data_IF_662911592556
#
_entry.id   IF_662911592556
#
_cell.length_a   1.000
_cell.length_b   1.000
_cell.length_c   1.000
_cell.angle_alpha   90.00
_cell.angle_beta   90.00
_cell.angle_gamma   90.00
#
_symmetry.space_group_name_H-M   'P 1'
#
loop_
_entity.id
_entity.type
_entity.pdbx_description
1 polymer ?
#
# COMPACT_ATOMS: atom_id res chain seq x y z
N UNK A 1 26.92 -18.34 50.61
CA UNK A 1 26.27 -17.21 50.31
C UNK A 1 24.85 -17.45 50.35
N UNK A 2 24.24 -16.92 50.81
CA UNK A 2 22.64 -17.15 51.58
C UNK A 2 21.58 -16.19 50.60
N UNK A 3 22.17 -16.27 49.35
CA UNK A 3 20.58 -15.62 48.20
C UNK A 3 19.76 -16.68 47.63
N UNK A 4 18.61 -16.44 48.31
CA UNK A 4 16.96 -16.91 47.60
C UNK A 4 16.99 -16.91 46.34
N UNK A 5 17.35 -17.62 45.48
CA UNK A 5 16.87 -17.76 44.16
C UNK A 5 16.26 -19.21 43.37
N UNK A 6 15.06 -18.70 42.74
CA UNK A 6 14.87 -19.67 41.68
C UNK A 6 15.50 -20.34 41.07
N UNK A 7 15.85 -21.64 41.37
CA UNK A 7 16.84 -22.41 40.48
C UNK A 7 16.38 -22.23 38.62
N UNK A 8 17.49 -22.48 37.89
CA UNK A 8 17.49 -22.35 36.55
C UNK A 8 17.47 -23.35 36.26
N UNK A 9 16.06 -24.83 36.47
CA UNK A 9 16.51 -25.96 35.87
C UNK A 9 16.06 -25.89 34.26
N UNK A 10 17.01 -26.15 33.58
CA UNK A 10 16.65 -26.34 31.99
C UNK A 10 16.20 -27.33 31.74
N UNK A 11 16.28 -28.91 32.34
CA UNK A 11 16.02 -30.03 32.38
C UNK A 11 14.60 -30.51 32.81
N UNK A 12 14.30 -29.34 33.33
CA UNK A 12 12.85 -29.82 33.60
C UNK A 12 12.04 -30.19 32.88
N UNK A 13 11.38 -31.54 33.63
CA UNK A 13 10.81 -32.15 32.58
C UNK A 13 9.40 -32.00 32.89
N UNK A 14 8.06 -32.15 32.22
CA UNK A 14 6.62 -31.73 32.07
C UNK A 14 6.37 -33.33 32.71
N UNK A 15 5.92 -33.62 33.84
CA UNK A 15 4.77 -35.18 34.43
C UNK A 15 3.64 -35.29 33.49
N UNK A 16 3.18 -34.15 33.04
CA UNK A 16 2.12 -34.50 31.68
C UNK A 16 2.01 -33.86 30.33
N UNK A 17 1.59 -34.19 29.20
CA UNK A 17 2.21 -33.38 28.24
C UNK A 17 1.27 -31.77 28.37
N UNK A 18 1.57 -30.77 28.55
CA UNK A 18 1.22 -29.52 28.46
C UNK A 18 0.08 -29.54 27.17
N UNK A 19 -0.98 -28.92 27.22
CA UNK A 19 -1.97 -28.72 26.11
C UNK A 19 -1.52 -27.40 25.84
N UNK A 20 -1.21 -27.21 23.91
CA UNK A 20 -0.90 -26.07 23.92
C UNK A 20 -2.14 -24.41 23.66
N UNK A 21 -3.37 -25.39 24.20
CA UNK A 21 -3.61 -23.69 24.95
C UNK A 21 -3.16 -23.41 26.16
N UNK A 22 -2.38 -23.71 26.66
CA UNK A 22 -2.14 -23.24 28.22
C UNK A 22 -0.39 -22.45 27.39
N UNK A 23 0.07 -22.51 26.68
CA UNK A 23 1.18 -21.94 26.22
C UNK A 23 1.30 -20.43 26.18
N UNK A 24 -0.09 -20.05 26.24
CA UNK A 24 0.33 -18.51 25.89
C UNK A 24 -1.57 -17.94 27.29
N UNK A 25 -1.32 -17.02 27.74
CA UNK A 25 -2.14 -16.50 28.23
C UNK A 25 -3.42 -15.85 27.31
N UNK A 26 -4.59 -16.15 28.30
CA UNK A 26 -6.09 -15.90 27.19
C UNK A 26 -5.93 -14.43 26.76
N UNK A 27 -5.73 -13.20 27.20
CA UNK A 27 -5.11 -11.75 26.52
C UNK A 27 -3.92 -11.94 25.76
N UNK A 28 -3.55 -12.61 25.16
CA UNK A 28 -2.83 -12.70 23.93
C UNK A 28 -3.21 -12.33 22.89
N UNK A 29 -2.84 -11.52 21.85
CA UNK A 29 -2.71 -11.30 20.83
C UNK A 29 -3.16 -12.34 19.86
N UNK A 30 -2.46 -13.38 19.46
CA UNK A 30 -2.62 -14.54 18.98
C UNK A 30 -3.91 -15.49 19.26
N UNK A 31 -4.37 -15.47 20.23
CA UNK A 31 -6.25 -16.07 20.52
C UNK A 31 -7.22 -15.38 19.71
N UNK A 32 -6.55 -13.52 20.37
CA UNK A 32 -7.50 -12.57 19.57
C UNK A 32 -7.44 -12.51 18.11
N UNK A 33 -6.18 -12.85 17.87
CA UNK A 33 -6.55 -13.24 15.67
C UNK A 33 -7.16 -14.08 15.32
N UNK A 34 -7.13 -15.18 16.43
CA UNK A 34 -7.97 -16.68 16.13
C UNK A 34 -9.03 -16.35 16.02
N UNK A 35 -9.75 -15.33 17.02
CA UNK A 35 -11.27 -15.66 17.54
C UNK A 35 -11.80 -14.10 16.17
N UNK A 36 -11.02 -13.52 15.77
CA UNK A 36 -11.55 -12.54 14.78
C UNK A 36 -11.68 -13.66 12.97
N UNK A 37 -10.65 -14.18 13.48
CA UNK A 37 -10.17 -14.76 12.27
C UNK A 37 -11.64 -15.92 11.63
N UNK A 38 -12.49 -16.18 12.74
CA UNK A 38 -13.49 -17.01 13.05
C UNK A 38 -14.84 -16.46 12.41
N UNK A 39 -14.62 -14.81 12.99
CA UNK A 39 -15.62 -14.44 12.41
C UNK A 39 -15.86 -13.95 10.86
N UNK A 40 -14.88 -14.44 10.47
CA UNK A 40 -14.98 -14.57 8.59
C UNK A 40 -15.23 -15.39 7.69
N UNK A 41 -15.65 -14.74 6.83
CA UNK A 41 -16.09 -15.92 5.64
C UNK A 41 -15.14 -15.77 4.89
N UNK A 42 -14.76 -17.35 5.10
CA UNK A 42 -13.16 -17.85 4.56
C UNK A 42 -13.81 -18.66 2.68
N UNK A 43 -15.05 -18.99 2.87
CA UNK A 43 -15.56 -19.68 2.32
C UNK A 43 -14.81 -20.29 0.41
N UNK A 44 -14.44 -18.33 0.09
CA UNK A 44 -13.59 -18.49 -1.24
C UNK A 44 -12.16 -18.79 -1.08
N UNK A 45 -11.33 -18.81 -0.07
CA UNK A 45 -10.57 -19.96 0.14
C UNK A 45 -10.09 -21.24 0.17
N UNK A 46 -11.22 -21.55 0.49
CA UNK A 46 -12.01 -23.19 1.06
C UNK A 46 -12.02 -23.73 -0.90
N UNK A 47 -12.56 -22.50 -1.49
CA UNK A 47 -13.06 -23.50 -2.79
C UNK A 47 -11.80 -23.55 -3.87
N UNK A 48 -11.09 -22.96 -3.32
CA UNK A 48 -9.44 -23.11 -4.25
C UNK A 48 -8.62 -24.26 -4.16
N UNK A 49 -9.57 -24.96 -3.15
CA UNK A 49 -9.03 -26.53 -3.06
C UNK A 49 -9.86 -27.31 -3.50
N UNK A 50 -9.18 -28.60 -3.91
CA UNK A 50 -9.41 -29.67 -4.08
C UNK A 50 -10.28 -30.18 -3.40
N UNK A 51 -11.75 -30.56 -3.64
CA UNK A 51 -12.94 -31.59 -2.87
C UNK A 51 -12.30 -32.64 -2.96
N UNK A 52 -11.66 -33.39 -4.15
CA UNK A 52 -11.63 -35.09 -3.97
C UNK A 52 -10.61 -35.45 -3.19
N UNK A 53 -9.82 -34.87 -1.64
CA UNK A 53 -9.14 -35.44 -1.20
C UNK A 53 -8.22 -35.71 -1.72
N UNK A 54 -7.29 -36.18 -2.97
CA UNK A 54 -6.14 -36.66 -3.88
C UNK A 54 -5.47 -35.62 -3.53
N UNK A 55 -4.11 -35.66 -3.24
CA UNK A 55 -2.70 -35.18 -3.48
C UNK A 55 -2.46 -35.02 -1.94
N UNK A 56 -0.94 -34.44 -1.67
CA UNK A 56 -0.26 -33.40 -0.40
C UNK A 56 -1.97 -33.20 0.22
N UNK A 57 -1.67 -33.15 1.42
CA UNK A 57 -2.57 -32.58 2.28
C UNK A 57 -2.23 -31.00 2.31
N UNK A 58 -3.58 -30.31 1.92
CA UNK A 58 -3.01 -29.12 2.39
C UNK A 58 -3.25 -28.16 3.93
N UNK A 59 -2.18 -26.89 3.87
CA UNK A 59 -2.87 -26.66 4.80
C UNK A 59 -3.90 -25.76 5.29
N UNK A 60 -4.76 -25.79 6.73
CA UNK A 60 -6.01 -24.74 6.96
C UNK A 60 -5.97 -24.03 6.46
N UNK A 61 -6.84 -22.70 5.91
CA UNK A 61 -7.17 -21.59 5.20
C UNK A 61 -6.88 -20.79 6.11
N UNK A 62 -7.79 -21.63 7.63
CA UNK A 62 -8.07 -20.01 8.41
C UNK A 62 -7.19 -20.18 9.43
N UNK A 63 -6.08 -20.89 9.65
CA UNK A 63 -4.69 -21.22 10.22
C UNK A 63 -3.60 -19.83 9.33
N UNK A 64 -3.98 -20.33 7.97
CA UNK A 64 -2.63 -19.65 6.93
C UNK A 64 -3.20 -18.22 7.20
N UNK A 65 -4.63 -17.50 7.03
CA UNK A 65 -5.00 -16.22 7.01
C UNK A 65 -4.35 -15.66 8.47
N UNK A 66 -4.69 -16.66 9.35
CA UNK A 66 -4.14 -15.94 11.39
C UNK A 66 -3.14 -16.13 11.37
N UNK A 67 -2.00 -16.90 10.62
CA UNK A 67 -0.42 -16.77 10.80
C UNK A 67 -0.29 -15.58 10.03
N UNK A 68 -0.76 -15.53 8.97
CA UNK A 68 -0.02 -14.15 7.90
C UNK A 68 -0.85 -12.48 8.75
N UNK A 69 -1.91 -12.82 9.64
CA UNK A 69 -2.05 -11.67 10.14
C UNK A 69 -1.06 -11.29 11.26
N UNK A 70 -1.49 -12.61 12.12
CA UNK A 70 -0.29 -12.57 12.99
C UNK A 70 1.21 -12.11 12.87
N UNK A 71 1.55 -12.33 11.88
CA UNK A 71 3.04 -12.02 11.34
C UNK A 71 3.29 -10.45 11.28
N UNK A 72 2.04 -10.16 10.58
CA UNK A 72 2.14 -8.73 10.30
C UNK A 72 1.63 -7.84 10.86
N UNK A 73 1.50 -8.00 12.45
CA UNK A 73 1.12 -7.30 13.24
C UNK A 73 2.61 -6.95 14.04
N UNK A 74 3.34 -7.98 13.92
CA UNK A 74 4.49 -8.01 14.92
C UNK A 74 5.69 -7.42 13.67
N UNK A 75 4.94 -7.00 12.36
CA UNK A 75 6.09 -6.66 11.47
C UNK A 75 6.81 -7.61 10.80
N UNK A 76 6.74 -9.07 11.33
CA UNK A 76 7.20 -10.28 10.36
C UNK A 76 6.90 -10.25 9.17
N UNK A 77 7.33 -9.87 8.05
CA UNK A 77 6.34 -9.87 6.32
C UNK A 77 7.23 -10.84 5.64
N UNK A 78 8.34 -11.36 5.99
CA UNK A 78 9.61 -12.38 4.97
C UNK A 78 8.66 -14.09 5.83
N UNK A 79 8.32 -14.62 4.62
CA UNK A 79 7.88 -15.84 4.28
C UNK A 79 8.99 -16.88 5.34
N UNK A 80 10.40 -16.44 5.00
CA UNK A 80 11.29 -17.65 5.75
C UNK A 80 11.46 -16.88 6.88
N UNK A 81 11.31 -15.78 7.76
CA UNK A 81 10.94 -14.98 8.93
C UNK A 81 9.87 -16.10 9.66
N UNK A 82 8.97 -15.87 8.82
CA UNK A 82 7.90 -16.44 9.49
C UNK A 82 7.68 -18.24 9.50
N UNK A 83 8.25 -18.77 8.36
CA UNK A 83 8.66 -20.04 8.80
C UNK A 83 9.63 -20.33 9.94
N UNK A 84 10.66 -19.77 10.05
CA UNK A 84 11.75 -20.22 11.21
C UNK A 84 10.75 -19.46 12.59
N UNK A 85 9.68 -18.70 12.40
CA UNK A 85 8.71 -17.97 13.96
C UNK A 85 8.25 -19.37 14.18
N UNK A 86 7.66 -19.97 13.20
CA UNK A 86 6.51 -21.22 13.55
C UNK A 86 7.21 -22.33 13.79
N UNK A 87 8.73 -22.23 13.82
CA UNK A 87 9.94 -23.25 14.85
C UNK A 87 10.11 -22.82 16.36
N UNK A 88 10.20 -21.66 16.31
CA UNK A 88 11.10 -21.01 17.54
C UNK A 88 10.03 -20.42 18.74
N UNK A 89 8.93 -19.47 18.21
CA UNK A 89 7.65 -18.47 18.72
C UNK A 89 6.83 -19.59 19.28
N UNK A 90 6.95 -19.66 20.29
CA UNK A 90 5.07 -20.52 21.06
C UNK A 90 4.09 -19.73 20.03
N UNK A 91 3.82 -18.41 20.33
CA UNK A 91 2.84 -17.94 19.47
C UNK A 91 2.56 -18.13 18.37
N UNK A 92 3.26 -18.39 17.36
CA UNK A 92 3.17 -19.04 16.00
C UNK A 92 3.16 -20.54 16.21
N UNK A 93 3.24 -21.21 16.87
CA UNK A 93 3.08 -22.59 17.28
C UNK A 93 1.97 -22.73 17.47
N UNK A 94 0.98 -21.62 18.48
CA UNK A 94 -0.38 -22.05 18.85
C UNK A 94 -1.21 -21.88 17.67
N UNK A 95 -0.77 -20.62 16.92
CA UNK A 95 -1.53 -20.48 16.02
C UNK A 95 -1.58 -22.02 14.19
N UNK A 96 -0.27 -22.30 14.58
CA UNK A 96 -0.21 -23.23 13.72
C UNK A 96 -0.64 -24.78 14.51
N UNK A 97 -1.22 -24.74 15.25
CA UNK A 97 -1.06 -25.86 15.98
C UNK A 97 0.16 -27.07 15.99
N UNK A 98 1.26 -26.09 16.60
CA UNK A 98 2.46 -27.07 16.61
C UNK A 98 2.47 -27.33 14.94
N UNK A 99 2.03 -27.17 13.85
CA UNK A 99 2.52 -27.17 12.16
C UNK A 99 3.34 -26.59 11.74
N UNK A 100 4.27 -26.84 10.56
CA UNK A 100 5.46 -25.69 10.12
C UNK A 100 5.18 -25.53 8.52
N UNK A 101 4.38 -24.48 8.48
CA UNK A 101 4.23 -24.33 7.02
C UNK A 101 5.58 -23.87 6.57
N UNK A 102 6.67 -24.79 5.31
CA UNK A 102 7.28 -23.99 5.11
C UNK A 102 7.12 -22.55 3.57
N UNK A 103 8.36 -22.12 4.04
CA UNK A 103 8.21 -20.40 3.60
C UNK A 103 7.63 -20.76 1.74
N UNK A 104 7.50 -21.51 0.99
CA UNK A 104 7.63 -21.78 -0.43
C UNK A 104 5.37 -21.68 -0.34
N UNK A 105 5.06 -22.77 0.70
CA UNK A 105 3.69 -23.16 0.44
C UNK A 105 3.33 -21.45 1.09
N UNK A 106 3.89 -21.01 2.17
CA UNK A 106 3.48 -19.19 2.71
C UNK A 106 3.32 -18.26 1.64
N UNK A 107 4.62 -18.32 0.86
CA UNK A 107 4.38 -17.37 -0.56
C UNK A 107 3.13 -18.21 -1.39
N UNK A 108 3.15 -19.55 -2.01
CA UNK A 108 2.13 -19.59 -2.57
C UNK A 108 0.46 -18.99 -2.22
N UNK A 109 0.38 -19.19 -1.03
CA UNK A 109 -1.13 -19.09 -0.65
C UNK A 109 -0.95 -17.41 -0.65
N UNK A 110 -0.01 -16.52 -0.36
CA UNK A 110 -0.17 -14.94 -0.30
C UNK A 110 -0.25 -14.59 -1.69
N UNK A 111 0.47 -15.51 -2.86
CA UNK A 111 0.26 -14.98 -4.31
C UNK A 111 -0.87 -15.24 -5.34
N UNK A 112 -1.30 -16.93 -4.76
CA UNK A 112 -3.26 -17.38 -5.19
C UNK A 112 -4.28 -16.37 -4.37
N UNK A 113 -4.19 -15.73 -3.10
CA UNK A 113 -4.68 -15.26 -2.74
C UNK A 113 -4.81 -13.62 -2.05
N UNK A 114 -4.20 -13.38 -3.08
CA UNK A 114 -4.06 -11.36 -3.02
C UNK A 114 -5.24 -10.82 -3.26
N UNK A 115 -5.68 -10.85 -4.03
CA UNK A 115 -7.50 -10.12 -4.06
C UNK A 115 -8.24 -10.47 -2.75
N UNK A 116 -8.36 -12.04 -2.45
CA UNK A 116 -9.12 -12.06 -0.82
C UNK A 116 -8.47 -11.28 0.42
N UNK A 117 -6.96 -11.44 0.38
CA UNK A 117 -6.22 -10.98 1.42
C UNK A 117 -6.80 -9.55 1.43
N UNK A 118 -6.34 -8.52 0.16
CA UNK A 118 -6.91 -7.18 0.13
C UNK A 118 -8.52 -7.07 1.00
N UNK A 119 -9.45 -8.17 0.32
CA UNK A 119 -10.64 -7.52 0.82
C UNK A 119 -10.78 -8.03 2.63
N UNK A 120 -9.93 -8.72 3.35
CA UNK A 120 -9.73 -8.61 4.72
C UNK A 120 -9.76 -7.08 5.14
N UNK A 121 -9.07 -6.10 4.50
CA UNK A 121 -9.18 -5.33 5.33
C UNK A 121 -10.84 -4.30 4.97
N UNK A 122 -11.63 -4.49 4.18
CA UNK A 122 -12.63 -3.94 4.72
C UNK A 122 -13.60 -5.23 5.79
N UNK A 123 -13.33 -6.37 5.77
CA UNK A 123 -14.17 -6.88 6.68
C UNK A 123 -13.33 -6.85 8.64
N UNK A 124 -11.88 -6.18 8.39
CA UNK A 124 -11.72 -5.84 9.62
C UNK A 124 -12.39 -4.40 10.22
N UNK A 125 -12.76 -3.35 8.66
CA UNK A 125 -12.66 -1.85 9.01
C UNK A 125 -14.58 -2.01 9.44
N UNK A 126 -14.86 -3.29 9.31
CA UNK A 126 -16.49 -3.64 9.35
C UNK A 126 -16.30 -3.77 10.84
N UNK A 127 -15.79 -4.83 11.27
CA UNK A 127 -15.43 -5.12 12.78
C UNK A 127 -15.08 -3.58 13.62
N UNK A 128 -14.28 -2.61 13.24
CA UNK A 128 -14.05 -1.23 14.11
C UNK A 128 -15.27 -0.79 14.07
N UNK A 129 -15.67 -1.20 12.46
CA UNK A 129 -17.22 -0.30 13.11
C UNK A 129 -18.01 -0.54 13.89
N UNK A 130 -18.35 -1.97 14.33
CA UNK A 130 -19.70 -2.57 15.44
C UNK A 130 -19.03 -2.52 16.58
N UNK A 131 -17.51 -2.63 16.56
CA UNK A 131 -17.06 -2.23 18.01
C UNK A 131 -16.80 -0.27 17.85
N UNK A 132 -17.55 0.51 17.44
CA UNK A 132 -17.92 1.81 17.66
C UNK A 132 -16.79 2.51 17.39
N UNK A 133 -15.63 2.52 17.05
CA UNK A 133 -14.15 2.42 16.67
C UNK A 133 -13.80 3.65 15.62
N UNK A 134 -14.84 3.18 14.71
CA UNK A 134 -15.03 4.62 13.45
C UNK A 134 -15.97 5.60 13.77
N UNK A 135 -15.35 6.60 14.16
CA UNK A 135 -16.29 8.37 13.82
C UNK A 135 -15.48 8.97 12.69
N UNK A 136 -16.55 8.61 11.69
CA UNK A 136 -15.99 9.12 9.99
C UNK A 136 -16.34 10.77 9.91
N UNK A 137 -16.98 11.66 10.63
CA UNK A 137 -16.83 13.15 11.29
C UNK A 137 -15.71 13.79 10.50
N UNK A 138 -14.33 13.35 10.59
CA UNK A 138 -13.19 14.14 10.45
C UNK A 138 -11.87 12.94 10.21
N UNK A 139 -11.70 13.04 9.23
CA UNK A 139 -11.16 12.29 8.28
C UNK A 139 -9.90 13.09 8.06
N UNK A 140 -8.31 12.06 8.01
CA UNK A 140 -7.34 12.90 7.73
C UNK A 140 -6.68 11.97 6.27
N UNK A 141 -6.11 12.32 5.59
CA UNK A 141 -5.25 12.07 4.04
C UNK A 141 -4.13 12.38 4.18
N UNK A 142 -3.13 11.44 3.83
CA UNK A 142 -1.47 11.71 3.68
C UNK A 142 -1.00 10.26 3.18
N UNK A 143 -0.28 10.76 1.98
CA UNK A 143 0.60 9.53 1.39
C UNK A 143 2.01 9.60 1.77
N UNK A 144 2.39 7.92 1.84
CA UNK A 144 3.96 7.73 2.57
C UNK A 144 4.00 6.92 1.29
N UNK A 145 5.83 7.61 1.38
CA UNK A 145 6.61 6.86 0.03
C UNK A 145 7.60 5.79 0.99
N UNK A 146 7.21 4.65 -0.17
CA UNK A 146 7.38 3.43 0.61
C UNK A 146 8.52 2.60 -0.37
N UNK A 147 9.39 2.11 -0.37
CA UNK A 147 10.66 1.76 -0.52
C UNK A 147 9.99 0.07 -1.52
N UNK A 148 10.10 -0.22 -2.34
CA UNK A 148 9.84 -1.28 -3.46
C UNK A 148 11.03 -2.38 -3.05
N UNK A 149 10.87 -3.38 -3.61
CA UNK A 149 11.46 -4.50 -3.35
C UNK A 149 12.61 -4.69 -5.00
N UNK A 150 13.48 -3.69 -4.79
CA UNK A 150 14.26 -2.96 -5.71
C UNK A 150 15.31 -2.11 -5.67
N UNK A 151 16.29 -2.27 -6.18
CA UNK A 151 17.23 -1.18 -5.75
C UNK A 151 17.29 -0.11 -6.85
N UNK A 152 18.24 0.95 -6.72
CA UNK A 152 18.04 2.36 -7.48
C UNK A 152 19.11 2.04 -8.80
N UNK A 153 20.30 0.68 -8.38
CA UNK A 153 20.92 0.98 -8.95
C UNK A 153 20.67 -0.38 -10.51
N UNK A 154 19.63 -0.82 -10.20
CA UNK A 154 18.56 -1.67 -11.49
C UNK A 154 18.23 -0.84 -12.33
N UNK A 155 18.17 0.38 -11.59
CA UNK A 155 17.78 1.80 -13.08
C UNK A 155 18.40 1.41 -14.30
N UNK A 156 18.24 1.13 -15.77
CA UNK A 156 18.54 1.01 -16.98
C UNK A 156 18.06 2.07 -17.92
N UNK A 157 18.90 2.75 -18.77
CA UNK A 157 18.34 3.93 -19.10
C UNK A 157 18.12 3.39 -20.77
N UNK A 158 16.68 4.03 -21.18
CA UNK A 158 16.11 3.59 -22.90
C UNK A 158 17.53 3.12 -23.46
N UNK A 159 18.58 3.72 -23.88
CA UNK A 159 19.46 3.18 -24.85
C UNK A 159 19.97 1.93 -24.27
N UNK A 160 20.39 1.62 -23.22
CA UNK A 160 20.98 0.64 -22.80
C UNK A 160 20.04 -0.55 -22.85
N UNK A 161 18.82 -0.76 -22.62
CA UNK A 161 17.82 -1.77 -22.95
C UNK A 161 17.30 -2.07 -24.63
N UNK A 162 17.74 -0.56 -25.20
CA UNK A 162 17.77 -1.23 -26.98
C UNK A 162 18.85 -1.15 -27.56
N UNK A 163 20.12 -1.47 -27.13
CA UNK A 163 21.18 -1.92 -27.37
C UNK A 163 21.23 -3.32 -27.02
N UNK A 164 20.99 -3.77 -25.32
CA UNK A 164 20.76 -5.05 -25.22
C UNK A 164 19.85 -5.75 -25.77
N UNK A 165 18.47 -5.56 -26.05
CA UNK A 165 18.21 -6.15 -26.60
C UNK A 165 18.47 -6.44 -28.25
N UNK A 166 18.71 -5.53 -28.95
CA UNK A 166 19.06 -5.53 -30.28
C UNK A 166 19.98 -6.57 -30.18
N UNK A 167 21.11 -6.34 -29.42
CA UNK A 167 22.71 -7.49 -29.24
C UNK A 167 21.50 -8.87 -28.91
N UNK A 168 20.64 -9.26 -28.03
CA UNK A 168 20.01 -10.72 -27.44
C UNK A 168 19.25 -11.02 -29.29
N UNK A 169 18.55 -10.07 -30.33
CA UNK A 169 17.98 -10.43 -31.20
C UNK A 169 19.26 -10.85 -32.49
N UNK A 170 20.65 -9.99 -32.40
CA UNK A 170 21.35 -10.45 -33.11
C UNK A 170 22.20 -11.90 -33.02
N UNK A 171 22.42 -11.80 -31.75
CA UNK A 171 22.73 -13.29 -30.73
C UNK A 171 21.67 -14.59 -31.14
N UNK A 172 20.55 -14.15 -30.91
CA UNK A 172 19.17 -15.01 -31.45
C UNK A 172 19.13 -15.61 -33.28
N UNK A 173 19.83 -14.16 -33.92
CA UNK A 173 19.23 -14.77 -35.72
C UNK A 173 21.01 -15.31 -35.58
N UNK A 174 21.50 -15.30 -35.22
CA UNK A 174 23.36 -15.80 -35.42
C UNK A 174 23.22 -16.94 -34.95
N UNK A 175 22.50 -17.50 -33.95
CA UNK A 175 22.43 -18.74 -33.52
C UNK A 175 21.34 -19.68 -34.19
N UNK A 176 19.91 -18.59 -34.74
CA UNK A 176 19.16 -19.59 -35.53
C UNK A 176 19.74 -19.72 -37.32
N UNK A 177 21.00 -18.66 -37.91
CA UNK A 177 21.31 -18.96 -38.48
C UNK A 177 22.58 -20.05 -38.78
N UNK A 178 23.26 -20.02 -37.44
CA UNK A 178 24.69 -21.14 -37.06
C UNK A 178 23.48 -22.64 -36.96
N UNK A 179 22.31 -22.57 -36.19
CA UNK A 179 22.05 -24.05 -36.57
C UNK A 179 21.04 -24.04 -38.00
N UNK A 180 20.30 -23.16 -38.74
CA UNK A 180 20.27 -23.44 -40.10
C UNK A 180 21.21 -23.81 -41.09
N UNK A 181 22.47 -23.88 -41.37
CA UNK A 181 23.56 -23.85 -41.57
C UNK A 181 23.80 -25.25 -40.83
N UNK A 182 24.21 -25.79 -39.82
CA UNK A 182 24.21 -27.24 -39.17
C UNK A 182 23.12 -28.22 -39.56
N UNK A 183 21.77 -27.47 -39.70
CA UNK A 183 20.90 -29.24 -39.81
C UNK A 183 19.75 -28.68 -41.07
N UNK A 184 19.83 -27.66 -42.02
CA UNK A 184 18.89 -27.53 -43.04
C UNK A 184 17.54 -27.10 -42.26
N UNK A 185 17.21 -26.18 -43.47
CA UNK A 185 15.91 -25.32 -43.63
C UNK A 185 14.99 -25.81 -42.76
N UNK A 186 14.69 -27.29 -42.87
CA UNK A 186 13.45 -28.03 -42.41
C UNK A 186 13.38 -28.72 -41.15
N UNK A 187 14.11 -28.91 -40.56
CA UNK A 187 14.27 -30.14 -39.43
C UNK A 187 13.85 -28.70 -38.13
N UNK A 188 12.57 -29.24 -37.02
CA UNK A 188 12.33 -28.54 -35.87
C UNK A 188 12.56 -29.51 -34.15
N UNK A 189 13.87 -29.83 -34.30
CA UNK A 189 14.73 -30.17 -32.62
C UNK A 189 13.98 -29.57 -31.55
N UNK A 190 12.83 -30.25 -31.30
CA UNK A 190 11.45 -30.03 -30.10
C UNK A 190 12.47 -30.20 -28.66
N UNK A 191 13.31 -29.51 -28.27
CA UNK A 191 13.12 -28.35 -27.15
C UNK A 191 14.24 -27.52 -26.60
N UNK A 192 13.15 -26.77 -26.56
CA UNK A 192 13.91 -24.99 -25.95
C UNK A 192 14.73 -25.43 -24.55
N UNK A 193 16.14 -25.66 -24.34
CA UNK A 193 16.77 -25.34 -23.46
C UNK A 193 16.37 -24.52 -22.36
N UNK A 194 16.11 -25.09 -21.16
CA UNK A 194 15.71 -24.21 -19.83
C UNK A 194 16.61 -22.42 -20.19
N UNK A 195 17.79 -22.78 -20.51
CA UNK A 195 18.32 -21.48 -21.08
C UNK A 195 17.94 -20.42 -21.53
N UNK A 196 17.42 -21.07 -22.67
CA UNK A 196 16.05 -20.04 -23.74
C UNK A 196 15.19 -19.48 -22.72
N UNK A 197 14.15 -20.02 -22.10
CA UNK A 197 13.28 -19.99 -21.40
C UNK A 197 13.63 -18.37 -20.32
N UNK A 198 14.77 -19.10 -19.75
CA UNK A 198 15.49 -17.57 -19.34
C UNK A 198 15.83 -15.97 -19.98
N UNK A 199 16.33 -16.53 -21.32
CA UNK A 199 16.51 -15.59 -22.20
C UNK A 199 14.95 -15.09 -23.27
N UNK A 200 14.35 -15.70 -23.62
CA UNK A 200 12.77 -15.13 -23.89
C UNK A 200 12.47 -14.64 -22.58
N UNK A 201 12.22 -15.10 -21.34
CA UNK A 201 11.54 -14.57 -20.27
C UNK A 201 12.26 -13.36 -20.12
N UNK A 202 13.38 -13.06 -20.10
CA UNK A 202 14.35 -11.69 -19.96
C UNK A 202 14.05 -10.89 -21.00
N UNK A 203 13.72 -11.32 -22.49
CA UNK A 203 13.56 -10.76 -23.30
C UNK A 203 12.17 -9.95 -23.55
N UNK A 204 11.39 -10.89 -23.31
CA UNK A 204 9.60 -10.73 -22.90
C UNK A 204 9.97 -9.24 -21.79
N UNK A 205 10.27 -9.36 -20.62
CA UNK A 205 10.75 -8.18 -19.68
C UNK A 205 11.31 -7.24 -20.12
N UNK A 206 12.25 -7.35 -21.34
CA UNK A 206 12.69 -6.17 -21.82
C UNK A 206 11.98 -5.58 -22.89
N UNK A 207 11.31 -6.26 -23.62
CA UNK A 207 9.96 -5.46 -24.44
C UNK A 207 9.07 -4.76 -23.76
N UNK A 208 8.64 -5.52 -22.30
CA UNK A 208 7.73 -4.71 -21.70
C UNK A 208 8.09 -3.68 -20.91
N UNK A 209 9.48 -3.43 -20.53
CA UNK A 209 10.26 -2.24 -20.13
C UNK A 209 10.10 -1.53 -21.16
N UNK A 210 10.25 -1.58 -22.40
CA UNK A 210 10.14 0.00 -23.35
C UNK A 210 9.14 -0.10 -23.75
N UNK A 211 8.09 -0.96 -24.08
CA UNK A 211 6.67 -0.33 -23.99
C UNK A 211 5.94 0.53 -22.91
N UNK A 212 6.40 0.28 -21.50
CA UNK A 212 6.00 0.71 -20.70
C UNK A 212 6.56 2.18 -20.31
N UNK A 213 7.70 2.69 -20.77
CA UNK A 213 9.17 3.61 -21.02
C UNK A 213 8.58 4.59 -21.82
N UNK A 214 8.06 3.84 -22.99
CA UNK A 214 7.43 4.53 -24.38
C UNK A 214 6.05 4.84 -23.70
N UNK A 215 5.37 4.44 -23.12
CA UNK A 215 3.72 4.88 -22.80
C UNK A 215 4.36 5.79 -21.56
N UNK A 216 4.93 5.81 -20.41
CA UNK A 216 5.26 6.50 -19.72
C UNK A 216 5.63 8.28 -20.34
N UNK A 217 6.68 8.12 -21.41
CA UNK A 217 6.90 9.30 -21.55
C UNK A 217 6.07 10.17 -22.68
N UNK A 218 5.02 9.06 -23.13
CA UNK A 218 3.90 9.71 -24.04
C UNK A 218 2.54 10.58 -22.60
N UNK A 219 2.55 9.47 -21.93
CA UNK A 219 1.61 10.47 -20.64
C UNK A 219 2.33 11.48 -19.64
N UNK A 220 3.83 11.60 -20.18
CA UNK A 220 4.70 12.91 -19.45
C UNK A 220 4.44 13.72 -21.20
N UNK A 221 4.43 13.53 -22.12
CA UNK A 221 4.16 14.58 -22.99
C UNK A 221 2.98 15.35 -22.72
N UNK A 222 1.59 14.17 -22.91
CA UNK A 222 0.48 14.50 -22.61
C UNK A 222 -0.16 15.43 -21.77
N UNK A 223 0.56 14.80 -20.47
CA UNK A 223 0.78 15.76 -19.20
C UNK A 223 1.46 16.87 -19.29
N UNK A 224 2.60 17.09 -19.98
CA UNK A 224 2.98 18.35 -20.23
C UNK A 224 2.47 18.99 -21.30
N UNK A 225 2.14 18.55 -22.55
CA UNK A 225 1.53 19.09 -23.26
C UNK A 225 -0.17 19.87 -22.22
N UNK A 226 -1.02 18.93 -22.08
CA UNK A 226 -2.19 19.42 -20.93
C UNK A 226 -1.77 20.67 -20.10
N UNK A 227 -0.49 21.10 -19.58
CA UNK A 227 0.00 21.84 -18.77
C UNK A 227 0.33 22.99 -19.43
N UNK A 228 1.11 23.06 -20.60
CA UNK A 228 0.88 23.98 -21.79
C UNK A 228 -0.33 24.57 -22.32
N UNK A 229 -1.23 23.87 -22.73
CA UNK A 229 -2.07 24.28 -23.02
C UNK A 229 -3.17 25.01 -21.94
N UNK A 230 -3.32 24.22 -20.94
CA UNK A 230 -4.04 24.72 -19.52
C UNK A 230 -3.76 26.21 -18.78
N UNK A 231 -2.18 26.30 -19.31
CA UNK A 231 -1.26 27.59 -18.96
C UNK A 231 -1.92 28.80 -19.99
N UNK A 232 -2.05 28.28 -21.71
CA UNK A 232 -2.05 29.10 -22.38
C UNK A 232 -3.76 29.55 -22.19
N UNK A 233 -4.48 28.48 -21.80
CA UNK A 233 -5.59 29.43 -21.44
C UNK A 233 -5.85 29.85 -20.29
N UNK A 234 -5.08 29.74 -19.10
CA UNK A 234 -5.26 30.41 -18.33
C UNK A 234 -4.67 31.86 -18.48
N UNK A 235 -3.70 31.71 -19.13
CA UNK A 235 -2.90 33.40 -19.61
C UNK A 235 -3.45 34.24 -20.63
N UNK A 236 -4.82 33.56 -21.27
CA UNK A 236 -5.75 34.09 -22.63
C UNK A 236 -6.87 34.42 -21.56
N UNK A 237 -6.97 34.00 -20.30
CA UNK A 237 -8.38 34.45 -19.85
C UNK A 237 -8.36 35.51 -18.34
N UNK A 238 -6.51 35.07 -18.01
CA UNK A 238 -6.07 36.31 -17.22
C UNK A 238 -5.71 37.42 -17.28
N UNK A 239 -5.12 37.02 -19.05
CA UNK A 239 -4.58 38.74 -19.43
C UNK A 239 -3.31 39.23 -19.11
N UNK A 240 -2.79 38.39 -18.51
CA UNK A 240 -1.59 38.54 -17.69
C UNK A 240 -0.74 37.16 -17.82
N UNK A 241 1.02 37.82 -18.44
CA UNK A 241 2.16 36.75 -18.47
C UNK A 241 2.36 36.32 -17.19
N UNK A 242 2.25 35.17 -16.79
CA UNK A 242 2.96 34.27 -15.27
C UNK A 242 4.16 34.95 -15.27
N UNK A 243 4.46 35.21 -14.38
CA UNK A 243 5.95 35.52 -13.64
C UNK A 243 6.60 33.87 -13.37
N UNK A 244 7.61 33.09 -14.17
CA UNK A 244 7.95 32.17 -14.17
C UNK A 244 9.23 31.39 -14.89
N UNK A 245 9.49 30.77 -14.87
CA UNK A 245 10.18 29.92 -16.11
C UNK A 245 9.39 29.34 -17.02
N UNK A 246 9.23 30.01 -18.34
CA UNK A 246 9.16 29.12 -19.66
C UNK A 246 9.10 27.95 -18.93
N UNK A 247 7.32 26.73 -19.27
CA UNK A 247 7.23 25.44 -19.33
C UNK A 247 8.18 25.65 -21.14
N UNK A 248 9.37 24.41 -21.12
CA UNK A 248 9.80 24.42 -22.58
C UNK A 248 8.77 23.39 -22.97
N UNK A 249 8.68 24.21 -23.80
CA UNK A 249 7.41 23.46 -25.36
C UNK A 249 7.92 21.64 -25.27
N UNK A 250 6.87 20.76 -25.15
CA UNK A 250 7.35 19.09 -25.12
C UNK A 250 8.21 19.18 -26.35
N UNK A 251 9.16 18.41 -26.15
CA UNK A 251 10.14 17.83 -27.58
C UNK A 251 8.91 17.12 -28.26
N UNK A 252 9.10 17.50 -29.57
CA UNK A 252 7.86 16.84 -30.45
C UNK A 252 8.05 15.28 -30.75
N UNK A 253 9.39 14.83 -29.92
CA UNK A 253 9.45 13.24 -29.97
C UNK A 253 10.06 13.15 -27.99
N UNK A 254 9.96 12.91 -26.85
CA UNK A 254 9.67 13.12 -25.72
C UNK A 254 11.33 12.02 -25.48
N UNK A 255 12.20 12.63 -25.64
CA UNK A 255 13.75 11.79 -25.69
C UNK A 255 13.55 10.83 -24.47
N UNK A 256 12.97 9.75 -25.36
CA UNK A 256 12.71 8.62 -24.10
C UNK A 256 14.17 7.87 -23.45
N UNK A 257 15.74 8.60 -23.86
CA UNK A 257 17.00 8.65 -23.66
C UNK A 257 16.66 8.90 -21.83
N UNK A 258 15.91 9.85 -21.39
CA UNK A 258 16.25 10.18 -19.94
C UNK A 258 15.21 9.00 -19.24
N UNK A 259 14.35 8.65 -19.22
CA UNK A 259 13.69 7.84 -18.79
C UNK A 259 14.18 6.58 -18.13
N UNK A 260 14.38 6.41 -17.45
CA UNK A 260 15.26 4.94 -16.54
C UNK A 260 14.27 4.47 -15.92
N UNK A 261 13.78 2.85 -16.27
CA UNK A 261 12.95 1.91 -15.82
C UNK A 261 14.12 0.82 -14.98
N UNK A 262 12.84 0.34 -14.13
CA UNK A 262 13.62 -0.68 -13.50
C UNK A 262 13.17 -2.07 -13.78
N UNK A 263 14.37 -2.72 -14.13
CA UNK A 263 14.00 -3.99 -14.95
C UNK A 263 13.72 -5.37 -13.70
N UNK A 264 14.06 -5.08 -12.65
CA UNK A 264 13.55 -6.06 -11.40
C UNK A 264 11.97 -5.79 -11.34
N UNK A 265 11.42 -4.69 -11.33
CA UNK A 265 10.20 -4.22 -11.18
C UNK A 265 9.53 -2.87 -12.23
N UNK A 266 9.15 -3.51 -12.73
CA UNK A 266 8.68 -2.59 -14.04
C UNK A 266 7.50 -1.18 -13.79
N UNK A 267 7.03 -1.45 -12.06
CA UNK A 267 5.73 -0.66 -11.73
C UNK A 267 6.34 0.64 -11.32
N UNK A 268 7.69 0.01 -10.49
CA UNK A 268 8.10 0.91 -9.42
C UNK A 268 8.83 2.22 -10.21
N UNK A 269 8.42 3.46 -9.12
CA UNK A 269 8.96 4.74 -9.55
C UNK A 269 10.06 5.10 -8.58
N UNK A 270 10.89 6.14 -9.28
CA UNK A 270 11.83 7.01 -8.38
C UNK A 270 10.60 8.16 -7.59
N UNK A 271 10.81 8.30 -6.15
CA UNK A 271 10.08 8.82 -5.40
C UNK A 271 11.04 9.47 -5.05
N UNK A 272 11.28 11.38 -4.93
CA UNK A 272 11.77 12.22 -3.77
C UNK A 272 10.84 12.14 -2.67
N UNK A 273 11.89 11.95 -2.02
CA UNK A 273 11.75 11.98 -0.09
C UNK A 273 12.68 12.84 0.57
N UNK A 274 12.46 13.32 1.88
CA UNK A 274 13.14 14.47 2.37
C UNK A 274 14.89 13.98 2.41
N UNK A 275 14.98 12.66 2.54
CA UNK A 275 16.52 12.50 2.76
C UNK A 275 17.26 11.89 1.33
N UNK A 276 16.37 12.12 -0.11
CA UNK A 276 16.82 11.94 -1.10
C UNK A 276 15.83 10.61 -1.58
N UNK A 277 16.61 10.43 -2.79
CA UNK A 277 15.34 9.75 -3.57
C UNK A 277 15.01 7.88 -3.60
N UNK A 278 14.56 7.62 -3.53
CA UNK A 278 13.94 6.42 -3.42
C UNK A 278 12.91 5.24 -4.58
N UNK A 279 13.88 4.37 -4.87
CA UNK A 279 12.33 3.68 -6.02
C UNK A 279 11.70 2.89 -5.30
N UNK A 280 10.12 2.88 -5.68
CA UNK A 280 9.07 2.14 -5.03
C UNK A 280 8.01 3.01 -5.28
N UNK A 281 7.03 2.71 -4.11
CA UNK A 281 5.36 3.49 -4.22
C UNK A 281 5.17 4.17 -3.10
N UNK A 282 4.09 5.20 -3.65
CA UNK A 282 3.37 6.25 -2.71
C UNK A 282 2.06 5.80 -2.26
N UNK A 283 2.31 5.01 -0.92
CA UNK A 283 0.80 4.66 -0.23
C UNK A 283 -0.09 5.89 0.20
N UNK A 284 -1.03 5.36 0.05
CA UNK A 284 -1.96 6.68 0.38
C UNK A 284 -2.87 6.06 1.74
N UNK A 285 -3.74 7.14 2.35
CA UNK A 285 -4.21 6.49 3.78
C UNK A 285 -5.32 7.43 4.02
N UNK A 286 -6.28 6.96 4.40
CA UNK A 286 -7.69 7.89 5.01
C UNK A 286 -7.85 7.41 6.42
N UNK A 287 -7.31 8.39 7.38
CA UNK A 287 -7.26 8.06 8.70
C UNK A 287 -8.47 8.75 9.33
N UNK A 288 -9.04 8.09 10.64
CA UNK A 288 -10.20 8.99 11.14
C UNK A 288 -9.26 9.59 12.61
N UNK A 289 -9.58 10.12 13.47
CA UNK A 289 -9.38 10.52 14.61
C UNK A 289 -8.92 9.48 15.74
N UNK A 290 -9.77 8.46 15.81
CA UNK A 290 -9.37 7.41 16.88
C UNK A 290 -8.24 6.91 15.81
N UNK A 291 -7.23 6.94 15.00
CA UNK A 291 -6.36 6.43 14.07
C UNK A 291 -6.74 5.12 13.32
N UNK A 292 -7.90 4.77 12.96
CA UNK A 292 -8.28 3.64 12.18
C UNK A 292 -8.27 4.06 10.86
N UNK A 293 -7.86 3.00 10.02
CA UNK A 293 -7.22 3.49 8.59
C UNK A 293 -8.86 3.23 7.54
N UNK A 294 -9.74 3.74 6.89
CA UNK A 294 -10.90 3.48 6.66
C UNK A 294 -10.09 3.08 4.88
N UNK A 295 -9.16 3.77 4.32
CA UNK A 295 -9.40 3.78 2.83
C UNK A 295 -7.50 3.82 2.73
N UNK A 296 -6.74 3.06 1.81
CA UNK A 296 -5.44 2.80 1.66
C UNK A 296 -5.60 2.06 0.41
N UNK A 297 -4.78 2.98 -0.66
CA UNK A 297 -4.39 2.19 -2.02
C UNK A 297 -2.85 2.53 -2.26
N UNK A 298 -2.63 2.31 -3.12
CA UNK A 298 -0.81 2.67 -3.56
C UNK A 298 -0.84 2.73 -4.89
N UNK A 299 -0.48 4.00 -5.10
CA UNK A 299 -0.21 5.20 -6.14
C UNK A 299 1.21 4.94 -6.97
N UNK A 300 1.44 5.16 -7.94
CA UNK A 300 2.92 5.40 -8.43
C UNK A 300 3.45 7.06 -8.73
N UNK A 301 2.36 7.83 -8.55
CA UNK A 301 2.37 9.07 -8.47
C UNK A 301 3.62 9.66 -8.05
N UNK A 302 4.60 10.70 -8.35
CA UNK A 302 5.53 10.81 -7.30
C UNK A 302 4.89 12.31 -6.71
N UNK A 303 3.99 12.70 -6.48
CA UNK A 303 2.93 13.93 -6.15
C UNK A 303 1.53 13.51 -5.91
N UNK A 304 1.33 13.83 -4.57
CA UNK A 304 -0.28 13.53 -4.42
C UNK A 304 -1.34 14.22 -5.03
N UNK A 305 -1.33 15.19 -5.63
CA UNK A 305 -1.97 16.04 -6.05
C UNK A 305 -3.00 15.35 -6.46
N UNK A 306 -3.32 14.41 -7.47
CA UNK A 306 -4.42 14.09 -8.20
C UNK A 306 -5.38 12.94 -7.24
N UNK A 307 -4.61 12.78 -6.02
CA UNK A 307 -4.85 11.58 -5.11
C UNK A 307 -5.95 11.91 -4.29
N UNK A 308 -6.49 13.50 -4.51
CA UNK A 308 -7.60 13.79 -3.56
C UNK A 308 -8.90 13.13 -3.54
N UNK A 309 -9.76 13.23 -4.73
CA UNK A 309 -10.68 13.07 -5.28
C UNK A 309 -11.14 10.92 -5.01
N UNK A 310 -9.84 10.78 -5.92
CA UNK A 310 -9.79 8.83 -5.93
C UNK A 310 -9.92 8.65 -4.23
N UNK A 311 -8.96 9.29 -3.30
CA UNK A 311 -9.14 8.26 -2.06
C UNK A 311 -10.13 8.91 -1.76
N UNK A 312 -11.39 10.15 -1.94
CA UNK A 312 -12.15 10.22 -1.19
C UNK A 312 -13.68 8.83 -1.82
N UNK A 313 -13.49 8.88 -3.09
CA UNK A 313 -14.27 8.23 -3.67
C UNK A 313 -14.46 6.81 -3.04
N UNK A 314 -13.01 6.04 -2.94
CA UNK A 314 -12.37 5.36 -2.36
C UNK A 314 -12.81 5.30 -0.63
N UNK A 315 -12.95 5.93 -0.01
CA UNK A 315 -13.18 5.84 1.45
C UNK A 315 -14.53 5.98 1.34
N UNK A 316 -15.79 6.38 0.32
CA UNK A 316 -17.36 6.26 0.60
C UNK A 316 -17.53 4.70 0.08
N UNK A 317 -16.68 4.19 -0.94
CA UNK A 317 -17.25 2.76 -1.22
C UNK A 317 -16.96 1.89 -0.29
N UNK A 318 -15.81 1.89 0.44
CA UNK A 318 -15.05 1.13 1.50
C UNK A 318 -16.20 1.46 3.02
N UNK A 319 -16.52 2.69 3.13
CA UNK A 319 -17.57 2.91 4.06
C UNK A 319 -18.72 2.15 4.51
N UNK A 320 -19.13 2.12 2.71
CA UNK A 320 -20.81 1.17 2.02
C UNK A 320 -20.92 -0.01 2.24
N UNK A 321 -19.69 -1.00 1.84
CA UNK A 321 -19.13 -1.57 1.68
C UNK A 321 -18.79 -2.68 3.55
N UNK A 322 -18.00 -1.50 4.39
CA UNK A 322 -17.92 -1.82 5.64
C UNK A 322 -19.25 -1.66 6.63
N UNK A 323 -20.58 -1.34 6.20
CA UNK A 323 -21.59 -1.03 6.98
C UNK A 323 -21.57 0.09 7.73
N UNK A 324 -21.07 1.40 7.43
CA UNK A 324 -20.60 1.99 8.99
C UNK A 324 -21.49 3.06 8.59
N UNK A 325 -22.37 3.70 9.43
CA UNK A 325 -23.72 4.35 9.37
C UNK A 325 -22.53 5.75 9.72
N UNK A 326 -22.36 6.88 8.45
CA UNK A 326 -21.59 8.04 8.97
C UNK A 326 -21.21 8.29 7.76
N UNK A 327 -21.53 9.94 7.40
CA UNK A 327 -20.41 10.90 6.15
C UNK A 327 -19.09 11.85 6.38
N UNK A 328 -18.59 11.07 5.66
CA UNK A 328 -17.32 12.27 5.72
C UNK A 328 -18.04 13.64 5.80
N UNK A 329 -17.65 14.91 7.00
CA UNK A 329 -17.86 16.10 7.17
C UNK A 329 -16.73 16.72 7.03
N UNK A 330 -15.35 16.48 7.28
CA UNK A 330 -14.16 17.00 7.20
C UNK A 330 -13.15 16.27 6.99
N UNK A 331 -12.53 16.65 5.61
CA UNK A 331 -11.40 15.84 5.09
C UNK A 331 -10.13 17.05 5.56
N UNK A 332 -8.63 16.51 6.47
CA UNK A 332 -7.64 16.87 6.34
C UNK A 332 -6.60 16.45 5.79
N UNK A 333 -6.07 17.31 4.47
CA UNK A 333 -5.02 17.45 3.89
C UNK A 333 -3.53 17.89 3.69
N UNK A 334 -2.35 17.51 3.23
CA UNK A 334 -1.32 18.52 3.30
C UNK A 334 -1.30 19.20 1.94
N UNK A 335 -0.42 20.38 2.17
CA UNK A 335 -0.35 20.94 0.64
C UNK A 335 0.14 20.42 -0.65
N UNK A 336 0.45 18.98 -0.62
CA UNK A 336 0.73 18.15 -1.62
C UNK A 336 -0.34 18.00 -2.33
N UNK A 337 -1.59 18.09 -2.33
CA UNK A 337 -2.99 17.45 -2.23
C UNK A 337 -3.79 19.10 -2.91
N UNK A 338 -3.03 19.92 -2.66
CA UNK A 338 -3.98 21.46 -2.71
C UNK A 338 -3.83 21.80 -4.74
N UNK A 339 -4.35 21.45 -5.43
CA UNK A 339 -4.90 22.27 -6.69
C UNK A 339 -5.81 23.29 -6.57
N UNK A 340 -6.06 23.89 -7.52
CA UNK A 340 -7.06 25.13 -7.73
C UNK A 340 -7.74 24.41 -8.70
N UNK A 341 -7.98 23.30 -9.60
CA UNK A 341 -8.37 21.97 -10.28
C UNK A 341 -9.32 21.31 -9.00
N UNK A 342 -8.64 20.76 -8.25
CA UNK A 342 -9.57 19.81 -7.15
C UNK A 342 -10.42 20.67 -6.12
N UNK A 343 -10.20 22.19 -5.59
CA UNK A 343 -10.97 22.36 -5.32
C UNK A 343 -12.49 23.19 -6.33
N UNK A 344 -12.22 23.44 -7.40
CA UNK A 344 -13.24 23.37 -8.39
C UNK A 344 -13.93 22.34 -8.59
N UNK A 345 -13.64 21.37 -8.86
CA UNK A 345 -14.08 19.84 -8.86
C UNK A 345 -14.51 19.42 -7.75
N UNK A 346 -14.22 19.78 -6.76
CA UNK A 346 -14.81 19.34 -5.24
C UNK A 346 -16.34 19.79 -5.40
N UNK A 347 -17.44 18.66 -5.00
CA UNK A 347 -18.50 19.01 -5.39
C UNK A 347 -18.99 19.74 -4.04
N UNK A 348 -19.87 21.10 -4.07
CA UNK A 348 -20.42 21.90 -2.91
C UNK A 348 -21.14 21.32 -1.83
N UNK A 349 -22.08 20.25 -2.28
CA UNK A 349 -22.31 19.15 -1.01
C UNK A 349 -21.56 18.34 -0.44
N UNK A 350 -20.25 17.72 -0.98
CA UNK A 350 -19.33 17.30 -0.34
C UNK A 350 -18.57 17.72 1.09
N UNK A 351 -17.48 16.97 1.68
CA UNK A 351 -17.22 17.19 2.81
C UNK A 351 -16.07 18.78 2.60
N UNK A 352 -16.24 18.76 4.13
CA UNK A 352 -15.56 20.59 3.87
C UNK A 352 -13.77 20.24 3.82
N UNK A 353 -13.18 20.56 3.11
CA UNK A 353 -11.74 20.54 2.59
C UNK A 353 -10.80 21.43 3.58
N UNK A 354 -9.81 20.97 4.26
CA UNK A 354 -8.98 21.67 4.81
C UNK A 354 -7.74 21.09 4.59
N UNK A 355 -7.17 22.35 3.31
CA UNK A 355 -5.89 21.51 2.74
C UNK A 355 -4.63 22.71 3.13
N UNK A 356 -3.65 22.49 3.23
CA UNK A 356 -2.77 23.35 3.48
C UNK A 356 -2.21 24.50 2.35
N UNK A 357 -2.10 25.73 1.73
CA UNK A 357 -1.96 26.35 0.65
C UNK A 357 -0.16 26.38 0.14
N UNK A 358 0.76 26.43 1.29
CA UNK A 358 2.41 26.57 1.14
C UNK A 358 2.60 25.33 1.53
N UNK A 359 3.91 24.90 0.46
CA UNK A 359 5.13 23.88 0.95
C UNK A 359 5.99 24.64 2.03
N UNK A 360 6.31 25.86 2.43
CA UNK A 360 7.49 26.07 3.28
C UNK A 360 6.54 25.97 4.78
N UNK A 361 7.56 25.37 5.80
CA UNK A 361 7.52 25.18 7.11
C UNK A 361 7.44 26.71 7.33
N UNK A 362 8.66 27.67 6.82
CA UNK A 362 8.42 29.22 7.44
C UNK A 362 7.41 30.06 7.10
N UNK A 363 6.38 29.92 5.71
CA UNK A 363 5.40 29.97 5.24
C UNK A 363 4.12 29.72 5.98
N UNK A 364 4.22 28.57 6.49
CA UNK A 364 2.82 27.94 7.26
C UNK A 364 3.08 28.71 8.87
N UNK A 365 4.61 29.11 9.25
CA UNK A 365 4.49 29.36 10.64
C UNK A 365 4.25 31.10 10.61
N UNK A 366 4.49 31.93 9.68
CA UNK A 366 4.23 33.26 9.40
C UNK A 366 2.67 33.46 9.34
N UNK A 367 1.72 32.22 8.82
CA UNK A 367 0.80 32.45 8.60
C UNK A 367 -0.21 31.77 9.93
N UNK A 368 0.63 31.13 10.77
CA UNK A 368 0.04 30.77 12.02
C UNK A 368 -0.16 32.25 13.44
N UNK A 369 0.80 32.80 12.79
CA UNK A 369 0.98 34.33 13.99
C UNK A 369 0.00 35.21 13.32
N UNK A 370 -0.79 35.08 11.85
CA UNK A 370 -1.96 36.00 11.14
C UNK A 370 -2.97 36.15 12.47
N UNK A 371 -3.01 37.14 12.69
CA UNK A 371 -4.77 37.34 13.78
C UNK A 371 -5.59 36.45 13.13
N UNK A 372 -6.69 36.24 13.66
CA UNK A 372 -8.08 35.09 13.09
C UNK A 372 -8.71 36.37 12.17
N UNK A 373 -8.95 35.77 10.91
CA UNK A 373 -9.74 36.82 9.95
C UNK A 373 -11.23 36.79 11.24
N UNK A 374 -11.77 38.29 11.08
CA UNK A 374 -13.38 38.59 11.52
C UNK A 374 -13.96 39.11 10.09
N UNK A 375 -15.23 38.65 10.27
CA UNK A 375 -16.41 39.08 9.29
C UNK A 375 -16.57 38.24 8.10
N UNK A 376 -17.35 38.54 6.89
CA UNK A 376 -17.83 37.46 6.13
C UNK A 376 -16.42 37.67 4.83
N UNK A 377 -16.49 36.28 4.47
CA UNK A 377 -15.66 36.23 3.50
C UNK A 377 -15.72 37.00 2.01
N UNK A 378 -15.14 37.99 1.81
CA UNK A 378 -15.03 38.69 0.33
C UNK A 378 -15.46 37.19 -0.94
N UNK A 379 -16.72 38.21 -1.26
CA UNK A 379 -17.23 37.53 -2.59
C UNK A 379 -16.15 37.24 -3.46
N UNK A 380 -15.24 38.27 -3.66
CA UNK A 380 -14.04 38.50 -4.64
C UNK A 380 -12.85 37.60 -4.53
N UNK A 381 -12.96 37.11 -3.09
CA UNK A 381 -11.44 36.28 -2.63
C UNK A 381 -11.36 34.93 -3.46
N UNK A 382 -10.55 34.75 -4.08
CA UNK A 382 -9.72 33.69 -4.67
C UNK A 382 -10.23 32.54 -3.58
N UNK A 383 -10.11 31.44 -4.56
CA UNK A 383 -10.50 30.18 -4.05
C UNK A 383 -8.94 29.89 -2.95
N UNK A 384 -7.61 30.07 -2.98
CA UNK A 384 -6.83 30.31 -1.85
C UNK A 384 -7.01 31.03 -0.84
N UNK A 385 -7.08 32.18 -0.87
CA UNK A 385 -7.47 32.89 -0.35
C UNK A 385 -9.23 32.69 0.83
N UNK A 386 -9.44 32.20 -0.15
CA UNK A 386 -10.85 31.26 1.20
C UNK A 386 -10.21 30.04 1.88
N UNK A 387 -9.43 29.27 1.05
CA UNK A 387 -9.11 28.12 2.19
C UNK A 387 -7.84 29.09 2.76
N UNK A 388 -6.85 29.55 2.72
CA UNK A 388 -5.89 30.39 4.13
C UNK A 388 -6.84 31.04 5.07
N UNK A 389 -8.04 31.45 4.64
CA UNK A 389 -8.66 32.37 5.70
C UNK A 389 -9.64 31.16 6.50
N UNK A 390 -10.23 30.18 6.14
CA UNK A 390 -10.08 28.97 7.01
C UNK A 390 -9.48 28.58 7.62
N UNK A 391 -8.01 28.41 7.26
CA UNK A 391 -7.22 27.71 7.79
C UNK A 391 -6.64 28.40 9.33
N UNK A 392 -7.14 29.92 8.68
CA UNK A 392 -6.47 30.92 9.80
C UNK A 392 -7.45 30.72 10.78
N UNK A 393 -8.92 30.65 10.92
CA UNK A 393 -9.95 30.56 12.26
C UNK A 393 -9.85 29.70 13.06
N UNK A 394 -10.26 29.82 14.40
CA UNK A 394 -9.63 29.47 15.80
C UNK A 394 -10.30 27.47 15.04
N UNK A 395 -11.71 27.35 14.23
CA UNK A 395 -12.11 26.17 14.26
C UNK A 395 -11.14 25.47 13.45
N UNK A 396 -10.66 25.96 12.27
CA UNK A 396 -9.82 25.53 11.26
C UNK A 396 -8.20 25.11 11.89
N UNK A 397 -7.85 26.18 12.43
CA UNK A 397 -6.72 25.68 13.18
C UNK A 397 -6.76 24.37 14.57
N UNK A 398 -7.65 24.58 14.84
CA UNK A 398 -7.96 22.93 15.28
C UNK A 398 -7.98 21.99 15.09
N UNK A 399 -9.02 22.04 14.36
CA UNK A 399 -9.42 20.89 13.77
C UNK A 399 -8.13 20.19 12.47
N UNK A 400 -7.23 21.27 11.83
CA UNK A 400 -6.27 21.04 11.34
C UNK A 400 -4.91 20.51 12.07
N UNK A 401 -5.01 20.60 13.59
CA UNK A 401 -3.82 20.47 14.28
C UNK A 401 -3.89 18.78 14.62
N UNK A 402 -5.58 18.47 14.36
CA UNK A 402 -5.87 17.31 14.42
C UNK A 402 -5.02 15.96 13.35
N UNK A 403 -4.74 16.63 12.35
CA UNK A 403 -3.89 15.76 11.32
C UNK A 403 -2.67 15.15 11.97
N UNK A 404 -1.71 15.50 12.54
CA UNK A 404 -0.80 15.39 13.45
C UNK A 404 -0.54 14.64 14.52
N UNK A 405 -1.89 14.52 14.84
CA UNK A 405 -2.24 13.28 15.84
C UNK A 405 -2.91 12.34 15.23
N UNK A 406 -3.42 12.10 14.02
CA UNK A 406 -4.25 10.95 13.56
C UNK A 406 -3.01 10.15 12.31
N UNK A 407 -2.89 10.85 11.43
CA UNK A 407 -2.33 9.57 10.51
C UNK A 407 -0.70 9.81 10.68
N UNK A 408 0.17 11.22 11.14
CA UNK A 408 1.39 10.96 11.28
C UNK A 408 1.70 9.33 12.21
N UNK A 409 1.34 9.61 13.63
CA UNK A 409 1.47 8.68 14.29
C UNK A 409 1.19 7.30 14.09
N UNK A 410 -0.33 6.97 12.78
CA UNK A 410 -0.11 5.59 12.31
C UNK A 410 1.21 5.29 11.30
N UNK A 411 1.52 6.04 10.43
CA UNK A 411 2.42 6.16 9.78
C UNK A 411 3.99 5.71 10.46
N UNK A 412 4.29 6.38 11.59
CA UNK A 412 5.02 5.80 12.38
C UNK A 412 4.98 4.51 12.89
N UNK A 413 3.89 4.02 13.76
CA UNK A 413 3.53 2.70 14.06
C UNK A 413 3.43 1.86 12.90
N UNK A 414 3.48 2.40 11.53
CA UNK A 414 3.72 1.20 10.06
C UNK A 414 4.87 1.32 10.30
N UNK A 415 5.74 2.41 9.71
CA UNK A 415 7.20 2.14 9.27
C UNK A 415 7.70 1.62 10.51
N UNK A 416 8.41 2.20 11.51
CA UNK A 416 9.11 2.65 12.83
C UNK A 416 9.11 1.21 14.17
N UNK A 417 7.64 1.42 14.26
CA UNK A 417 7.31 0.19 14.93
C UNK A 417 7.66 -1.37 14.43
N UNK A 418 6.93 -1.11 13.54
CA UNK A 418 6.50 -2.71 12.57
C UNK A 418 7.70 -2.48 11.25
N UNK A 419 8.99 -1.99 11.09
CA UNK A 419 9.53 -1.86 10.44
C UNK A 419 8.85 -2.40 8.70
N UNK A 420 7.48 -2.06 8.48
CA UNK A 420 7.41 -2.18 6.65
C UNK A 420 7.30 -0.78 6.37
N UNK A 421 8.87 -0.22 6.00
CA UNK A 421 9.12 0.27 5.05
C UNK A 421 9.39 0.26 3.60
N UNK A 422 9.62 -1.40 3.59
CA UNK A 422 9.83 -1.62 2.10
C UNK A 422 8.32 -2.91 2.17
N UNK A 423 7.82 -2.92 0.74
CA UNK A 423 7.48 -3.58 -0.06
C UNK A 423 8.02 -4.94 -0.35
N UNK A 424 7.40 -6.10 0.16
CA UNK A 424 8.09 -7.36 -0.84
C UNK A 424 8.09 -8.00 -1.92
N UNK A 425 6.36 -7.75 -2.43
CA UNK A 425 5.86 -7.88 -3.36
C UNK A 425 5.81 -6.61 -4.79
N UNK A 426 5.61 -7.28 -6.12
CA UNK A 426 6.13 -6.51 -7.10
C UNK A 426 5.09 -6.66 -7.78
N UNK A 427 4.72 -4.74 -8.96
CA UNK A 427 3.91 -5.15 -9.60
C UNK A 427 2.84 -4.53 -8.34
N UNK A 428 1.65 -3.61 -9.19
CA UNK A 428 0.86 -2.70 -8.59
C UNK A 428 -0.03 -2.88 -7.88
N UNK A 429 -0.59 -4.08 -8.48
CA UNK A 429 -1.24 -4.95 -7.39
C UNK A 429 -1.11 -6.23 -6.23
N UNK A 430 -0.37 -6.49 -6.66
CA UNK A 430 0.64 -7.20 -5.65
C UNK A 430 0.75 -6.41 -4.55
N UNK A 431 1.22 -5.40 -5.33
CA UNK A 431 1.76 -4.40 -3.54
C UNK A 431 0.56 -3.25 -2.97
N UNK A 432 -1.03 -2.79 -3.48
CA UNK A 432 -1.83 -2.61 -2.87
C UNK A 432 -2.33 -3.94 -2.39
N UNK A 433 -2.35 -4.96 -2.74
CA UNK A 433 -2.98 -5.68 -1.48
C UNK A 433 -2.44 -5.86 -0.74
N UNK A 434 -0.70 -5.77 -0.55
CA UNK A 434 0.53 -5.84 0.62
C UNK A 434 -0.29 -4.70 1.49
N UNK A 435 -0.38 -3.65 0.94
CA UNK A 435 -0.57 -2.11 1.93
C UNK A 435 -1.73 -2.20 2.42
N UNK A 436 -3.16 -2.91 1.80
CA UNK A 436 -4.37 -3.33 2.29
C UNK A 436 -4.27 -3.95 3.55
N UNK A 437 -3.38 -5.30 3.43
CA UNK A 437 -3.16 -5.93 4.35
C UNK A 437 -2.36 -5.41 5.74
N UNK A 438 -1.22 -4.73 5.19
CA UNK A 438 -0.62 -4.08 6.46
C UNK A 438 -1.26 -2.77 6.82
N UNK A 439 -2.11 -2.12 6.65
CA UNK A 439 -3.61 -1.53 7.10
C UNK A 439 -4.56 -1.90 7.83
N UNK A 440 -4.93 -3.23 7.47
CA UNK A 440 -5.65 -4.09 8.33
C UNK A 440 -5.51 -4.65 9.55
N UNK A 441 -3.76 -5.03 9.51
CA UNK A 441 -3.25 -5.44 10.81
C UNK A 441 -3.10 -4.52 11.64
N UNK A 442 -2.66 -3.36 10.81
CA UNK A 442 -3.23 -1.73 12.53
C UNK A 442 -4.37 -1.68 12.67
N UNK A 443 -5.46 -1.82 11.82
CA UNK A 443 -7.03 -1.83 12.43
C UNK A 443 -7.19 -2.96 13.85
N UNK A 444 -6.63 -4.00 13.34
CA UNK A 444 -6.94 -5.44 14.47
C UNK A 444 -5.83 -4.46 15.59
N UNK A 445 -4.80 -4.32 15.61
CA UNK A 445 -4.03 -4.33 17.04
C UNK A 445 -4.69 -2.97 17.37
N UNK A 446 -5.37 -1.77 16.86
CA UNK A 446 -6.35 -0.61 17.38
C UNK A 446 -7.68 -1.53 17.97
N UNK A 447 -7.98 -2.45 17.65
CA UNK A 447 -9.19 -2.88 17.85
C UNK A 447 -8.92 -3.87 19.38
N UNK A 448 -7.46 -4.54 19.31
CA UNK A 448 -7.27 -5.43 20.42
C UNK A 448 -7.29 -4.47 21.46
N UNK A 449 -6.34 -3.45 21.42
CA UNK A 449 -5.81 -2.38 22.36
C UNK A 449 -6.90 -1.68 22.71
N UNK A 450 -7.96 -1.67 22.24
CA UNK A 450 -9.10 -0.79 22.83
C UNK A 450 -10.43 -1.90 23.56
N UNK A 451 -9.60 -3.07 23.12
CA UNK A 451 -10.70 -4.21 24.61
C UNK A 451 -12.00 -4.48 24.23
N UNK A 452 -12.46 -3.87 22.97
CA UNK A 452 -14.24 -3.49 22.93
C UNK A 452 -14.48 -4.58 22.27
N UNK A 453 -13.27 -5.43 21.82
CA UNK A 453 -14.08 -6.64 20.73
C UNK A 453 -14.31 -7.51 21.44
N UNK A 454 -15.68 -8.11 21.85
CA UNK A 454 -16.29 -9.48 22.43
C UNK A 454 -16.30 -10.67 20.86
N UNK A 455 -16.04 -11.47 21.15
CA UNK A 455 -16.18 -12.89 20.27
C UNK A 455 -17.59 -12.61 20.28
N UNK A 456 -18.62 -12.92 18.95
CA UNK A 456 -19.64 -13.72 19.20
C UNK A 456 -19.60 -14.91 19.99
N UNK A 457 -20.18 -14.99 21.58
CA UNK A 457 -20.40 -16.17 22.20
C UNK A 457 -21.44 -16.89 21.51
N UNK A 458 -22.11 -16.77 20.53
CA UNK A 458 -23.10 -16.83 19.89
C UNK A 458 -23.36 -17.80 18.46
N UNK A 459 -23.55 -18.77 18.45
CA UNK A 459 -23.81 -19.56 16.88
C UNK A 459 -24.41 -18.93 16.57
N UNK A 460 -24.23 -18.57 15.09
CA UNK A 460 -25.06 -17.97 14.37
C UNK A 460 -25.71 -19.37 13.72
N UNK A 461 -27.01 -19.29 13.99
CA UNK A 461 -27.92 -20.42 13.82
C UNK A 461 -28.07 -20.16 12.45
N UNK A 462 -27.64 -21.26 11.93
CA UNK A 462 -27.88 -21.25 10.05
C UNK A 462 -26.63 -21.58 9.36
N UNK A 463 -25.12 -22.09 9.93
CA UNK A 463 -24.38 -22.42 9.17
C UNK A 463 -24.25 -24.24 9.85
N UNK A 464 -24.63 -24.83 9.31
CA UNK A 464 -24.51 -26.48 9.42
C UNK A 464 -25.10 -27.17 8.55
N UNK A 465 -24.79 -27.88 7.45
CA UNK A 465 -24.84 -28.96 6.89
C UNK A 465 -23.61 -29.39 5.92
#
# INVERSE_FOLDING_TARGET
MAYNFLESNRDQMYLMPVSIRDWLPEGHLAWFIIDVVKEFDLTSFYGKHRSDGWGRAAYEPMMMVSLLLYAYSLGIRSSRQIERACEVDVSFRVITANQRPDYSTICRFRKENEEELAKLFTVVLELCGEAGLVKVGVVSLDGTKMKGNTSLAANRTYDYLEKEVKRMLQEADEADAKEDVEYGRERRGDELPKELARRESRLARLRKAKAQLEQCAQEKAAVQEAKIEAREEEEQVSGEKKRGRKLKEPDKNPDPKKAKANLTDLDSRIMKTRNGHIQGYNGQAVVTKEQIIVAAEVTQQQNDVQQLHPMLKRTDEELKAAGVKGKVRVVLADAGYYSERNMLDADPSGPELLLATKKSHKQRQAMKDKRCPRGRIPNSASVKERMERKLLTKRGKALYKLRSQTVEPVFGQIKGCRGSETFLRRGVAAVNSEWRLICATHNLLKLWRSGKFQPCMAPKEGCLA
#
